data_IF_786069614258
#
_entry.id   IF_786069614258
#
_cell.length_a   1.000
_cell.length_b   1.000
_cell.length_c   1.000
_cell.angle_alpha   90.00
_cell.angle_beta   90.00
_cell.angle_gamma   90.00
#
_symmetry.space_group_name_H-M   'P 1'
#
loop_
_entity.id
_entity.type
_entity.pdbx_description
1 polymer ?
#
# COMPACT_ATOMS: atom_id res chain seq x y z
N UNK A 1 48.14 -7.59 -21.06
CA UNK A 1 49.29 -7.91 -19.79
C UNK A 1 48.15 -8.76 -18.62
N UNK A 2 48.21 -10.13 -18.82
CA UNK A 2 47.32 -11.07 -18.48
C UNK A 2 47.34 -11.11 -16.68
N UNK A 3 46.09 -11.27 -15.90
CA UNK A 3 46.55 -11.63 -14.80
C UNK A 3 44.78 -12.64 -14.28
N UNK A 4 44.58 -14.01 -14.90
CA UNK A 4 44.03 -14.58 -14.20
C UNK A 4 43.91 -14.96 -12.74
N UNK A 5 43.36 -14.70 -12.38
CA UNK A 5 43.25 -14.90 -10.71
C UNK A 5 42.19 -16.11 -10.91
N UNK A 6 42.68 -17.63 -10.28
CA UNK A 6 42.21 -18.81 -9.87
C UNK A 6 41.99 -18.34 -8.60
N UNK A 7 40.44 -18.83 -8.64
CA UNK A 7 39.44 -19.45 -7.52
C UNK A 7 39.83 -20.70 -7.47
N UNK A 8 40.03 -21.58 -6.98
CA UNK A 8 40.18 -22.31 -6.98
C UNK A 8 39.53 -23.10 -5.16
N UNK A 9 38.58 -23.33 -4.72
CA UNK A 9 38.74 -24.72 -3.73
C UNK A 9 37.70 -23.80 -2.28
N UNK A 10 36.77 -23.95 -2.39
CA UNK A 10 35.79 -24.32 -1.42
C UNK A 10 34.49 -24.99 -1.21
N UNK A 11 34.82 -26.36 -2.12
CA UNK A 11 33.30 -27.42 -1.79
C UNK A 11 33.86 -28.31 -1.28
N UNK A 12 33.56 -28.33 0.26
CA UNK A 12 33.56 -29.39 0.97
C UNK A 12 32.89 -28.53 2.43
N UNK A 13 31.83 -28.77 2.77
CA UNK A 13 31.28 -28.82 4.11
C UNK A 13 30.08 -28.92 4.64
N UNK A 14 29.04 -29.43 3.55
CA UNK A 14 27.40 -29.20 3.57
C UNK A 14 27.04 -30.75 3.25
N UNK A 15 27.62 -31.62 4.62
CA UNK A 15 26.83 -32.85 4.90
C UNK A 15 27.09 -32.67 6.42
N UNK A 16 25.45 -32.81 6.25
CA UNK A 16 25.35 -32.90 8.04
C UNK A 16 24.02 -32.04 8.32
N UNK A 17 22.99 -32.06 7.70
CA UNK A 17 21.69 -31.51 8.93
C UNK A 17 20.36 -32.28 8.17
N UNK A 18 19.92 -33.05 9.40
CA UNK A 18 18.81 -33.78 9.02
C UNK A 18 17.24 -32.78 7.92
N UNK A 19 16.97 -33.55 6.89
CA UNK A 19 15.97 -33.15 6.03
C UNK A 19 14.84 -33.20 6.83
N UNK A 20 14.98 -31.75 7.11
CA UNK A 20 13.90 -31.22 7.27
C UNK A 20 12.87 -30.98 6.00
N UNK A 21 11.61 -30.74 5.97
CA UNK A 21 10.99 -30.66 4.78
C UNK A 21 11.41 -29.42 4.80
N UNK A 22 11.87 -29.05 3.95
CA UNK A 22 11.79 -27.09 3.32
C UNK A 22 11.07 -26.84 2.59
N UNK A 23 10.48 -27.57 1.79
CA UNK A 23 9.29 -27.22 0.91
C UNK A 23 8.18 -26.66 1.25
N UNK A 24 7.56 -26.63 2.33
CA UNK A 24 6.82 -25.58 3.22
C UNK A 24 7.21 -24.29 3.78
N UNK A 25 8.71 -24.47 3.76
CA UNK A 25 9.32 -23.11 3.64
C UNK A 25 9.61 -22.18 2.54
N UNK A 26 9.90 -22.97 1.64
CA UNK A 26 9.92 -22.22 -0.06
C UNK A 26 8.45 -22.03 -0.71
N UNK A 27 7.95 -22.89 -0.24
CA UNK A 27 6.20 -22.60 -1.14
C UNK A 27 5.97 -21.34 -0.09
N UNK A 28 6.16 -20.90 1.34
CA UNK A 28 5.69 -19.68 1.63
C UNK A 28 6.67 -18.71 1.70
N UNK A 29 8.15 -18.81 1.32
CA UNK A 29 9.05 -17.85 0.36
C UNK A 29 8.59 -17.59 -0.72
N UNK A 30 8.09 -18.45 -1.42
CA UNK A 30 7.33 -18.19 -3.25
C UNK A 30 6.33 -17.06 -2.92
N UNK A 31 5.25 -17.20 -1.78
CA UNK A 31 3.94 -17.13 -2.07
C UNK A 31 4.42 -15.18 -1.08
N UNK A 32 5.03 -15.19 -0.12
CA UNK A 32 5.92 -13.91 0.47
C UNK A 32 6.18 -13.17 -0.71
N UNK A 33 7.73 -13.36 -1.73
CA UNK A 33 7.59 -12.75 -2.42
C UNK A 33 6.65 -12.00 -3.92
N UNK A 34 5.36 -13.03 -4.35
CA UNK A 34 4.69 -13.12 -5.37
C UNK A 34 3.71 -11.65 -4.36
N UNK A 35 3.19 -11.75 -3.13
CA UNK A 35 2.41 -10.76 -2.74
C UNK A 35 2.92 -9.36 -2.45
N UNK A 36 4.57 -9.43 -2.01
CA UNK A 36 5.39 -8.26 -2.24
C UNK A 36 5.55 -7.75 -3.64
N UNK A 37 5.64 -8.93 -5.08
CA UNK A 37 5.56 -8.03 -6.03
C UNK A 37 4.43 -7.47 -6.63
N UNK A 38 3.18 -8.44 -5.87
CA UNK A 38 1.48 -7.32 -5.75
C UNK A 38 1.49 -5.86 -5.47
N UNK A 39 2.41 -5.78 -3.81
CA UNK A 39 2.27 -4.41 -3.79
C UNK A 39 2.68 -3.70 -4.22
N UNK A 40 3.95 -3.93 -4.69
CA UNK A 40 5.23 -3.18 -5.40
C UNK A 40 4.06 -2.54 -7.17
N UNK A 41 3.55 -3.39 -7.98
CA UNK A 41 2.51 -3.51 -8.85
C UNK A 41 1.39 -2.16 -8.37
N UNK A 42 0.56 -2.60 -6.99
CA UNK A 42 -0.26 -1.97 -6.59
C UNK A 42 0.01 -0.61 -6.56
N UNK A 43 1.42 -0.28 -6.08
CA UNK A 43 2.12 0.86 -5.43
C UNK A 43 2.64 2.03 -6.71
N UNK A 44 2.75 1.12 -7.72
CA UNK A 44 3.21 2.05 -9.40
C UNK A 44 1.55 2.37 -9.81
N UNK A 45 0.73 1.61 -9.94
CA UNK A 45 -0.78 1.96 -10.24
C UNK A 45 -1.12 3.36 -9.46
N UNK A 46 -1.24 3.23 -8.19
CA UNK A 46 -1.20 4.47 -7.19
C UNK A 46 -0.72 5.77 -7.69
N UNK A 47 0.67 5.53 -7.85
CA UNK A 47 1.47 6.77 -8.57
C UNK A 47 1.44 7.05 -9.96
N UNK A 48 0.57 6.08 -10.90
CA UNK A 48 0.00 7.00 -12.00
C UNK A 48 -0.91 7.46 -12.09
N UNK A 49 -1.92 7.43 -11.23
CA UNK A 49 -3.20 8.03 -10.89
C UNK A 49 -2.88 9.39 -10.00
N UNK A 50 -2.07 9.44 -9.24
CA UNK A 50 -1.52 10.60 -8.69
C UNK A 50 -0.77 11.42 -9.57
N UNK A 51 -0.44 10.96 -10.61
CA UNK A 51 0.25 11.83 -11.73
C UNK A 51 -0.79 12.57 -12.47
N UNK A 52 -1.82 11.49 -13.32
CA UNK A 52 -2.95 11.70 -13.85
C UNK A 52 -4.02 12.57 -13.07
N UNK A 53 -4.44 12.91 -11.83
CA UNK A 53 -4.80 13.66 -11.56
C UNK A 53 -4.05 15.11 -10.96
N UNK A 54 -2.69 15.17 -10.68
CA UNK A 54 -2.08 16.29 -10.96
C UNK A 54 -1.80 16.65 -12.25
N UNK A 55 -2.12 15.81 -13.30
CA UNK A 55 -2.23 16.95 -15.21
C UNK A 55 -3.74 17.14 -15.13
N UNK A 56 -4.34 16.31 -14.38
CA UNK A 56 -5.56 17.30 -14.52
C UNK A 56 -6.19 18.87 -14.03
N UNK A 57 -5.67 18.76 -12.78
CA UNK A 57 -5.28 19.54 -11.84
C UNK A 57 -4.57 20.81 -12.59
N UNK A 58 -3.39 20.01 -13.01
CA UNK A 58 -3.06 21.67 -14.02
C UNK A 58 -3.74 22.02 -15.05
N UNK A 59 -4.51 21.02 -15.94
CA UNK A 59 -5.33 21.55 -16.76
C UNK A 59 -6.70 22.37 -16.86
N UNK A 60 -7.61 22.15 -15.65
CA UNK A 60 -8.40 22.36 -15.02
C UNK A 60 -7.84 24.14 -14.12
N UNK A 61 -6.53 24.18 -14.12
CA UNK A 61 -6.19 25.57 -13.62
C UNK A 61 -5.49 26.61 -14.73
N UNK A 62 -5.24 26.15 -15.60
CA UNK A 62 -5.20 26.96 -16.89
C UNK A 62 -6.54 27.33 -17.42
N UNK A 63 -7.75 26.68 -17.68
CA UNK A 63 -8.92 26.69 -17.88
C UNK A 63 -9.50 27.64 -17.00
N UNK A 64 -9.30 27.97 -15.93
CA UNK A 64 -9.73 29.03 -14.80
C UNK A 64 -9.57 30.19 -15.32
N UNK A 65 -8.53 30.89 -16.21
CA UNK A 65 -8.48 32.10 -16.70
C UNK A 65 -9.64 32.58 -18.06
N UNK A 66 -10.39 31.39 -18.67
CA UNK A 66 -11.52 31.54 -19.14
C UNK A 66 -13.03 31.22 -18.64
N UNK A 67 -13.54 32.60 -17.97
CA UNK A 67 -14.67 32.30 -17.90
C UNK A 67 -15.68 31.51 -17.31
N UNK A 68 -17.08 31.45 -17.38
CA UNK A 68 -18.21 31.03 -16.81
C UNK A 68 -18.31 30.19 -15.84
N UNK A 69 -17.54 28.87 -16.48
CA UNK A 69 -17.03 27.71 -16.08
C UNK A 69 -16.16 27.45 -14.36
N UNK A 70 -15.93 29.15 -13.92
CA UNK A 70 -14.87 29.44 -13.21
C UNK A 70 -14.94 28.43 -11.47
N UNK A 71 -16.07 28.31 -10.88
CA UNK A 71 -16.60 27.17 -9.65
C UNK A 71 -16.82 26.39 -10.14
N UNK A 72 -17.49 25.71 -10.83
CA UNK A 72 -17.44 24.33 -11.37
C UNK A 72 -15.93 23.82 -11.66
N UNK A 73 -15.04 24.54 -12.01
CA UNK A 73 -13.40 24.43 -12.23
C UNK A 73 -13.05 24.06 -10.88
N UNK A 74 -12.75 24.86 -9.86
CA UNK A 74 -12.37 25.02 -9.11
C UNK A 74 -12.56 23.66 -7.76
N UNK A 75 -14.35 23.02 -7.76
CA UNK A 75 -14.77 22.66 -7.18
C UNK A 75 -14.10 21.24 -7.66
N UNK A 76 -14.06 20.50 -9.01
CA UNK A 76 -13.51 19.84 -9.35
C UNK A 76 -11.76 19.72 -9.05
N UNK A 77 -11.15 20.90 -9.23
CA UNK A 77 -9.87 20.92 -8.55
C UNK A 77 -9.45 20.61 -7.24
N UNK A 78 -10.88 21.41 -6.72
CA UNK A 78 -10.19 20.62 -5.17
C UNK A 78 -10.78 18.92 -4.64
N UNK A 79 -11.66 18.88 -5.71
CA UNK A 79 -12.18 17.00 -5.06
C UNK A 79 -10.93 16.49 -5.92
N UNK A 80 -10.44 16.69 -7.00
CA UNK A 80 -9.38 15.86 -7.57
C UNK A 80 -8.35 16.02 -6.70
N UNK A 81 -7.99 16.97 -6.31
CA UNK A 81 -6.75 17.31 -5.11
C UNK A 81 -6.90 16.19 -3.54
N UNK A 82 -8.04 16.20 -2.90
CA UNK A 82 -8.54 16.10 -1.68
C UNK A 82 -8.04 14.37 -2.60
N UNK A 83 -8.49 13.95 -3.46
CA UNK A 83 -8.27 12.46 -3.89
C UNK A 83 -6.96 11.94 -4.10
N UNK A 84 -6.15 12.88 -5.09
CA UNK A 84 -4.56 12.24 -4.96
C UNK A 84 -3.76 13.33 -3.32
N UNK A 85 -4.25 13.93 -2.60
CA UNK A 85 -3.74 13.64 -1.04
C UNK A 85 -4.08 12.61 -0.52
N UNK A 86 -5.36 11.78 -0.83
CA UNK A 86 -5.27 10.31 0.16
C UNK A 86 -4.52 9.72 -0.96
N UNK A 87 -4.24 9.11 -2.37
CA UNK A 87 -3.33 8.53 -2.46
C UNK A 87 -2.33 8.24 -1.84
N UNK A 88 -1.67 9.50 -2.07
CA UNK A 88 0.10 10.04 -1.72
C UNK A 88 -0.10 9.54 -0.07
N UNK A 89 -0.84 9.62 0.46
CA UNK A 89 -0.70 9.51 2.00
C UNK A 89 -0.84 7.89 2.37
N UNK A 90 -1.84 7.19 1.57
CA UNK A 90 -1.96 5.87 1.68
C UNK A 90 -0.93 4.89 1.21
N UNK A 91 -0.10 5.75 -0.17
CA UNK A 91 1.41 5.13 -0.25
C UNK A 91 2.02 5.12 0.14
N UNK A 92 2.20 6.04 1.09
CA UNK A 92 3.24 6.23 2.01
C UNK A 92 2.75 5.52 2.96
N UNK A 93 1.68 5.26 3.93
CA UNK A 93 1.41 3.94 4.78
C UNK A 93 1.93 2.58 4.52
N UNK A 94 1.60 2.50 2.96
CA UNK A 94 1.92 1.04 2.45
C UNK A 94 3.37 1.04 2.73
N UNK A 95 4.13 1.90 2.22
CA UNK A 95 5.71 1.67 2.40
C UNK A 95 5.98 1.34 3.73
N UNK A 96 5.65 2.17 4.70
CA UNK A 96 5.57 1.95 6.29
C UNK A 96 5.72 0.42 6.79
N UNK A 97 4.77 0.49 6.09
CA UNK A 97 4.51 -1.04 6.40
C UNK A 97 5.71 -2.21 6.38
N UNK A 98 5.61 -1.61 4.98
CA UNK A 98 6.86 -2.32 3.91
C UNK A 98 7.99 -2.83 4.57
N UNK A 99 8.48 -0.97 5.52
CA UNK A 99 9.74 -1.69 6.45
C UNK A 99 9.58 -1.98 7.85
N UNK A 100 8.52 -2.39 7.96
CA UNK A 100 8.24 -3.54 9.11
C UNK A 100 8.07 -4.78 9.00
N UNK A 101 7.26 -5.31 8.07
CA UNK A 101 7.48 -6.60 7.31
C UNK A 101 7.79 -7.66 7.64
N UNK A 102 8.95 -7.71 7.44
CA UNK A 102 9.98 -8.56 7.70
C UNK A 102 10.41 -8.78 9.40
N UNK A 103 10.01 -7.62 10.44
CA UNK A 103 9.93 -7.98 11.43
C UNK A 103 8.51 -8.35 12.30
N UNK A 104 6.94 -8.25 11.40
CA UNK A 104 5.74 -8.34 11.55
C UNK A 104 6.18 -10.30 11.15
N UNK A 105 6.38 -10.45 10.55
CA UNK A 105 6.92 -11.84 9.81
C UNK A 105 7.34 -12.61 11.14
N UNK A 106 8.54 -12.39 11.45
CA UNK A 106 8.85 -13.22 12.83
C UNK A 106 8.24 -13.12 13.83
N UNK A 107 7.13 -12.55 14.05
CA UNK A 107 6.07 -12.81 15.14
C UNK A 107 7.23 -12.65 16.42
N UNK A 108 7.31 -11.97 16.68
CA UNK A 108 8.06 -11.78 18.17
C UNK A 108 7.30 -10.98 19.10
N UNK A 109 6.17 -10.26 18.54
CA UNK A 109 5.50 -10.08 19.47
C UNK A 109 6.33 -8.51 20.22
N UNK A 110 6.99 -7.40 19.50
CA UNK A 110 8.13 -6.78 20.22
C UNK A 110 6.62 -5.53 20.12
N UNK A 111 6.59 -4.82 21.45
CA UNK A 111 5.71 -3.27 21.57
C UNK A 111 5.70 -2.64 20.42
N UNK A 112 7.38 -2.33 19.84
CA UNK A 112 7.70 -1.05 18.79
C UNK A 112 6.99 -1.61 17.84
N UNK A 113 7.31 -2.88 17.33
CA UNK A 113 6.40 -2.86 15.99
C UNK A 113 4.78 -3.37 16.11
N UNK A 114 4.19 -3.49 17.20
CA UNK A 114 2.27 -3.41 17.34
C UNK A 114 2.24 -1.76 17.90
N UNK A 115 3.34 -0.77 18.05
CA UNK A 115 2.85 0.47 17.58
C UNK A 115 3.05 1.52 16.39
N UNK A 116 3.63 0.52 15.73
CA UNK A 116 4.14 1.02 14.14
C UNK A 116 2.22 0.53 13.49
N UNK A 117 2.50 -0.57 14.10
CA UNK A 117 0.85 -1.10 13.05
C UNK A 117 -0.60 -0.40 13.23
N UNK A 118 0.02 0.06 15.07
CA UNK A 118 -0.82 1.11 16.02
C UNK A 118 -1.07 2.26 14.90
N UNK A 119 -0.04 3.08 14.23
CA UNK A 119 0.49 3.69 13.66
C UNK A 119 -0.24 4.02 12.39
N UNK A 120 0.44 2.78 11.54
CA UNK A 120 -0.48 2.66 10.40
C UNK A 120 -2.26 2.56 9.86
N UNK A 121 -3.02 1.92 11.25
CA UNK A 121 -4.34 2.07 11.87
C UNK A 121 -4.34 3.72 11.28
N UNK A 122 -4.28 4.39 12.36
CA UNK A 122 -4.35 5.79 12.97
C UNK A 122 -4.36 6.47 11.37
N UNK A 123 -2.78 6.47 10.80
CA UNK A 123 -2.68 6.97 9.50
C UNK A 123 -3.68 6.83 8.22
N UNK A 124 -4.34 5.67 8.17
CA UNK A 124 -5.04 5.13 7.09
C UNK A 124 -6.75 5.97 7.91
N UNK A 125 -6.76 5.79 8.64
CA UNK A 125 -8.16 6.38 9.14
C UNK A 125 -8.27 8.25 9.33
N UNK A 126 -7.18 8.55 10.04
CA UNK A 126 -6.87 10.10 9.62
C UNK A 126 -6.42 10.83 8.28
N UNK A 127 -5.82 9.67 7.35
CA UNK A 127 -6.22 10.06 5.90
C UNK A 127 -7.44 10.53 5.41
N UNK A 128 -8.48 9.03 5.42
CA UNK A 128 -9.72 9.49 4.96
C UNK A 128 -10.67 10.68 5.95
N UNK A 129 -10.54 10.87 7.37
CA UNK A 129 -11.08 11.47 7.74
C UNK A 129 -10.59 13.37 6.63
N UNK A 130 -9.47 13.58 6.74
CA UNK A 130 -9.05 14.25 5.73
C UNK A 130 -9.21 14.67 4.60
N UNK A 131 -9.25 13.29 4.13
CA UNK A 131 -10.49 13.18 2.58
C UNK A 131 -11.81 13.84 2.61
N UNK A 132 -12.86 12.96 3.19
CA UNK A 132 -13.99 13.91 3.73
C UNK A 132 -14.20 14.85 4.24
N UNK A 133 -13.75 15.69 4.56
CA UNK A 133 -13.59 17.07 4.85
C UNK A 133 -12.89 18.27 4.24
N UNK A 134 -12.04 17.44 3.08
CA UNK A 134 -12.07 18.29 1.90
C UNK A 134 -12.36 18.41 0.66
N UNK A 135 -13.25 16.79 0.34
CA UNK A 135 -14.14 16.84 -0.52
C UNK A 135 -15.42 17.76 -0.38
N UNK A 136 -15.76 18.48 -1.46
CA UNK A 136 -17.26 19.14 -1.21
C UNK A 136 -18.05 17.93 -1.63
N UNK A 137 -19.40 17.55 -0.65
CA UNK A 137 -19.98 16.76 -1.05
C UNK A 137 -21.56 16.89 -1.76
N UNK A 138 -21.90 18.59 -1.72
CA UNK A 138 -22.92 19.04 -2.05
C UNK A 138 -22.85 19.47 -3.55
N UNK A 139 -21.84 19.69 -4.38
CA UNK A 139 -21.84 19.93 -6.08
C UNK A 139 -21.16 18.37 -6.17
N UNK A 140 -21.11 17.58 -6.19
CA UNK A 140 -20.36 16.16 -7.00
C UNK A 140 -20.58 15.78 -7.81
N UNK A 141 -19.79 15.65 -9.48
CA UNK A 141 -20.11 15.24 -10.57
C UNK A 141 -20.41 13.82 -10.09
N UNK A 142 -21.07 12.70 -10.82
CA UNK A 142 -21.26 11.49 -10.95
C UNK A 142 -19.73 10.30 -10.84
N UNK A 143 -18.99 11.39 -11.27
CA UNK A 143 -17.52 10.76 -11.69
C UNK A 143 -16.62 10.83 -10.58
N UNK A 144 -16.87 12.23 -9.59
CA UNK A 144 -16.83 12.42 -8.57
C UNK A 144 -17.05 11.32 -6.98
N UNK A 145 -18.25 11.49 -7.19
CA UNK A 145 -19.19 9.82 -6.67
C UNK A 145 -18.79 8.98 -6.57
N UNK A 146 -18.59 8.31 -7.81
CA UNK A 146 -17.92 7.27 -8.18
C UNK A 146 -16.30 7.10 -7.50
N UNK A 147 -15.75 8.21 -7.46
CA UNK A 147 -14.38 8.53 -6.87
C UNK A 147 -14.41 8.10 -5.14
N UNK A 148 -15.37 8.87 -4.91
CA UNK A 148 -15.51 8.83 -3.31
C UNK A 148 -15.87 7.52 -3.23
N UNK A 149 -16.70 6.77 -3.79
CA UNK A 149 -16.99 5.24 -2.93
C UNK A 149 -15.90 4.34 -3.47
N UNK A 150 -14.80 4.42 -4.39
CA UNK A 150 -13.68 3.50 -4.64
C UNK A 150 -12.56 4.11 -3.14
N UNK A 151 -12.40 5.42 -3.11
CA UNK A 151 -11.77 5.34 -1.94
C UNK A 151 -12.59 5.12 -0.61
N UNK A 152 -13.63 5.10 -0.52
CA UNK A 152 -14.02 4.52 1.08
C UNK A 152 -14.11 3.39 0.92
N UNK A 153 -14.25 2.02 -0.09
CA UNK A 153 -14.04 0.85 -0.47
C UNK A 153 -12.51 0.71 -0.10
N UNK A 154 -11.92 1.46 -0.27
CA UNK A 154 -10.03 1.13 -0.47
C UNK A 154 -9.99 1.78 0.95
N UNK A 155 -10.33 2.13 1.69
CA UNK A 155 -9.87 2.82 2.87
C UNK A 155 -10.31 1.53 4.01
N UNK A 156 -12.03 0.85 3.71
CA UNK A 156 -12.19 -0.30 4.15
C UNK A 156 -11.22 -1.63 3.98
N UNK A 157 -11.05 -1.47 3.27
CA UNK A 157 -10.13 -3.00 2.75
C UNK A 157 -8.70 -2.76 3.47
N UNK A 158 -8.39 -1.71 3.38
CA UNK A 158 -6.92 -1.54 4.19
C UNK A 158 -7.31 -1.83 5.55
N UNK A 159 -8.26 -0.76 6.10
CA UNK A 159 -8.19 -1.09 7.48
C UNK A 159 -8.60 -2.88 8.09
N UNK A 160 -9.24 -3.05 7.25
CA UNK A 160 -9.70 -4.24 7.76
C UNK A 160 -8.19 -5.41 7.67
N UNK A 161 -7.51 -5.28 6.34
CA UNK A 161 -6.45 -6.14 6.36
C UNK A 161 -5.13 -5.80 7.31
N UNK A 162 -4.95 -4.69 7.79
CA UNK A 162 -3.88 -4.25 8.97
C UNK A 162 -4.37 -4.90 10.46
N UNK A 163 -6.07 -4.53 10.80
CA UNK A 163 -6.54 -4.54 11.93
C UNK A 163 -6.19 -6.47 12.05
N UNK A 164 -6.38 -7.00 10.62
CA UNK A 164 -6.55 -8.76 10.89
C UNK A 164 -4.33 -8.54 10.78
N UNK A 165 -3.41 -8.14 10.57
CA UNK A 165 -2.20 -8.09 10.69
C UNK A 165 -2.28 -7.92 12.16
N UNK A 166 -2.31 -7.18 12.84
CA UNK A 166 -2.48 -6.07 14.10
C UNK A 166 -2.74 -8.01 15.39
N UNK A 167 -3.84 -7.77 14.80
CA UNK A 167 -4.64 -8.47 15.49
C UNK A 167 -3.68 -10.36 15.55
N UNK A 168 -3.47 -10.08 14.54
CA UNK A 168 -1.92 -11.69 14.45
C UNK A 168 -0.99 -11.55 15.03
N UNK A 169 -0.53 -10.28 15.05
CA UNK A 169 1.46 -10.06 15.82
C UNK A 169 0.58 -9.85 17.02
N UNK A 170 -0.06 -9.62 17.58
CA UNK A 170 0.08 -9.18 19.06
C UNK A 170 -0.96 -10.93 19.75
N UNK A 171 -1.28 -11.65 18.80
CA UNK A 171 -1.70 -13.07 18.91
C UNK A 171 -0.85 -14.22 19.16
N UNK A 172 0.46 -13.69 18.31
CA UNK A 172 1.26 -14.22 17.82
C UNK A 172 0.76 -15.74 16.50
N UNK A 173 0.06 -15.39 15.63
CA UNK A 173 -1.04 -16.11 15.15
C UNK A 173 -0.56 -15.86 13.71
N UNK A 174 0.61 -16.52 13.07
CA UNK A 174 0.83 -16.64 12.09
C UNK A 174 0.02 -16.51 10.89
N UNK A 175 -0.89 -17.68 11.19
CA UNK A 175 -1.84 -17.83 10.24
C UNK A 175 -3.10 -16.52 9.82
N UNK A 176 -2.96 -15.81 11.19
CA UNK A 176 -3.83 -14.32 10.84
C UNK A 176 -3.34 -13.41 10.42
N UNK A 177 -1.53 -13.35 10.56
CA UNK A 177 -0.91 -12.25 9.95
C UNK A 177 -0.89 -12.57 8.22
N UNK A 178 -0.87 -14.20 7.81
CA UNK A 178 -0.88 -14.26 6.38
C UNK A 178 -2.36 -13.85 5.95
N UNK A 179 -3.48 -13.99 6.86
CA UNK A 179 -4.69 -14.15 6.01
C UNK A 179 -4.85 -12.57 5.43
N UNK A 180 -4.44 -11.61 7.00
CA UNK A 180 -4.35 -10.22 6.25
C UNK A 180 -3.06 -9.66 5.78
N UNK A 181 -1.85 -10.20 5.22
CA UNK A 181 -1.40 -9.94 3.94
C UNK A 181 -1.92 -10.22 2.76
N UNK A 182 -2.55 -11.58 2.57
CA UNK A 182 -3.14 -11.89 1.38
C UNK A 182 -4.33 -10.64 1.26
N UNK A 183 -5.29 -10.12 1.76
CA UNK A 183 -6.02 -9.39 1.78
C UNK A 183 -5.47 -8.03 1.20
N UNK A 184 -4.49 -7.82 1.89
CA UNK A 184 -3.79 -6.47 1.58
C UNK A 184 -3.25 -6.77 -0.05
N UNK A 185 -2.49 -7.92 -0.20
CA UNK A 185 -2.33 -8.21 -1.95
C UNK A 185 -3.49 -8.27 -2.96
N UNK A 186 -4.69 -8.60 -2.11
CA UNK A 186 -5.56 -8.86 -3.29
C UNK A 186 -6.44 -7.47 -3.09
N UNK A 187 -6.33 -6.05 -2.88
CA UNK A 187 -6.91 -4.77 -2.37
C UNK A 187 -6.76 -4.60 -3.91
N UNK A 188 -7.28 -4.59 -4.96
CA UNK A 188 -7.18 -3.85 -6.26
C UNK A 188 -7.38 -2.58 -5.76
N UNK A 189 -6.05 -1.85 -6.63
CA UNK A 189 -6.28 -0.85 -6.33
C UNK A 189 -6.47 0.12 -8.03
N UNK A 190 -7.28 -0.58 -8.74
CA UNK A 190 -7.76 -0.70 -10.10
C UNK A 190 -9.09 0.81 -9.91
N UNK A 191 -8.46 2.11 -9.78
CA UNK A 191 -9.29 2.72 -9.44
C UNK A 191 -9.27 3.55 -11.22
N UNK A 192 -10.23 2.34 -11.51
CA UNK A 192 -10.20 3.28 -13.50
C UNK A 192 -11.18 4.49 -13.37
#
# INVERSE_FOLDING_TARGET
MKKLILIVGASSLLMGCGSQNLAPLEDKTTELRDDNHQLKLDIQELNQEIGEHKSKIAALKQDKENTKEASSNKLKIKNLKASSDYYDSITKTIKDYRDIESKVNKNNNKVAIQRKLDDILNDIDGTFIKYKESVDSESQSEEDKKKEKEIRQLNKDLSSAFNTIKKGYETKDNKKIEKGQKKLATINTNLN
#
